data_IF_782157531573
#
_entry.id   IF_782157531573
#
_cell.length_a   1.000
_cell.length_b   1.000
_cell.length_c   1.000
_cell.angle_alpha   90.00
_cell.angle_beta   90.00
_cell.angle_gamma   90.00
#
_symmetry.space_group_name_H-M   'P 1'
#
loop_
_entity.id
_entity.type
_entity.pdbx_description
1 polymer ?
#
# COMPACT_ATOMS: atom_id res chain seq x y z
N UNK A 1 29.04 29.63 34.95
CA UNK A 1 27.78 31.25 34.52
C UNK A 1 26.97 31.36 33.55
N UNK A 2 25.88 31.56 34.19
CA UNK A 2 24.79 31.91 33.46
C UNK A 2 23.61 31.00 32.58
N UNK A 3 23.11 30.79 32.67
CA UNK A 3 21.24 30.34 33.03
C UNK A 3 20.62 31.39 31.37
N UNK A 4 19.77 30.76 30.80
CA UNK A 4 18.38 31.06 29.84
C UNK A 4 18.02 30.28 29.81
N UNK A 5 16.90 29.76 30.70
CA UNK A 5 15.12 29.15 30.24
C UNK A 5 14.55 30.33 30.03
N UNK A 6 13.75 29.44 28.68
CA UNK A 6 12.49 30.83 28.47
C UNK A 6 11.90 29.41 28.22
N UNK A 7 10.54 29.39 28.71
CA UNK A 7 9.32 29.22 28.53
C UNK A 7 8.29 29.46 27.36
N UNK A 8 7.55 29.02 26.44
CA UNK A 8 6.74 29.43 25.87
C UNK A 8 5.26 28.46 26.27
N UNK A 9 4.90 28.89 26.58
CA UNK A 9 3.13 28.81 26.61
C UNK A 9 2.16 28.12 26.52
N UNK A 10 1.60 26.78 26.82
CA UNK A 10 0.11 26.09 26.80
C UNK A 10 -0.19 27.35 25.96
N UNK A 11 -1.35 26.88 24.59
CA UNK A 11 -2.34 27.50 24.53
C UNK A 11 -3.57 26.53 24.56
N UNK A 12 -4.04 26.68 25.43
CA UNK A 12 -5.65 26.10 25.50
C UNK A 12 -6.55 27.26 25.64
N UNK A 13 -7.47 27.16 24.39
CA UNK A 13 -8.71 27.67 23.92
C UNK A 13 -8.96 27.69 22.80
N UNK A 14 -9.83 27.05 22.26
CA UNK A 14 -11.04 27.04 23.23
C UNK A 14 -11.89 26.21 22.12
N UNK A 15 -12.37 25.31 22.82
CA UNK A 15 -14.06 24.29 22.09
C UNK A 15 -15.41 25.13 22.25
N UNK A 16 -15.76 25.39 21.12
CA UNK A 16 -17.28 25.56 20.91
C UNK A 16 -18.25 24.43 21.48
N UNK A 17 -18.98 24.73 22.41
CA UNK A 17 -19.54 23.41 23.09
C UNK A 17 -20.81 24.15 22.36
N UNK A 18 -21.92 22.95 21.62
CA UNK A 18 -21.96 23.74 20.36
C UNK A 18 -23.74 22.64 20.33
N UNK A 19 -24.25 21.89 21.77
CA UNK A 19 -25.52 21.43 22.14
C UNK A 19 -26.81 22.10 20.84
N UNK A 20 -26.88 21.32 19.64
CA UNK A 20 -27.99 21.43 19.37
C UNK A 20 -29.06 20.13 18.60
N UNK A 21 -29.66 19.25 19.85
CA UNK A 21 -29.89 18.11 19.54
C UNK A 21 -31.70 18.59 19.23
N UNK A 22 -31.76 18.16 17.95
CA UNK A 22 -33.03 18.32 17.19
C UNK A 22 -33.39 17.00 17.13
N UNK A 23 -34.24 16.57 17.57
CA UNK A 23 -35.41 15.53 17.27
C UNK A 23 -35.77 15.84 15.65
N UNK A 24 -35.54 14.54 14.99
CA UNK A 24 -36.14 14.23 13.67
C UNK A 24 -36.82 12.94 13.57
N UNK A 25 -38.23 12.99 14.07
CA UNK A 25 -39.30 11.87 13.91
C UNK A 25 -38.92 10.56 12.82
N UNK A 26 -39.04 9.36 13.14
CA UNK A 26 -39.03 8.30 12.13
C UNK A 26 -39.92 8.44 11.14
N UNK A 27 -39.35 8.33 9.71
CA UNK A 27 -40.20 8.26 8.26
C UNK A 27 -39.83 6.62 8.41
N UNK A 28 -40.68 5.82 8.31
CA UNK A 28 -41.26 4.66 8.13
C UNK A 28 -41.31 4.58 6.34
N UNK A 29 -40.37 4.65 5.59
CA UNK A 29 -39.81 4.83 3.96
C UNK A 29 -39.97 2.92 3.86
N UNK A 30 -41.18 2.38 3.15
CA UNK A 30 -41.23 1.38 3.02
C UNK A 30 -40.39 0.83 1.90
N UNK A 31 -39.76 -0.45 2.62
CA UNK A 31 -38.49 -0.97 1.44
C UNK A 31 -39.67 -1.35 0.05
N UNK A 32 -39.57 -1.22 -1.02
CA UNK A 32 -40.08 -1.86 -2.38
C UNK A 32 -40.03 -3.25 -2.52
N UNK A 33 -40.58 -4.10 -2.05
CA UNK A 33 -40.75 -5.12 -2.36
C UNK A 33 -40.16 -5.58 -3.93
N UNK A 34 -39.21 -5.96 -4.55
CA UNK A 34 -38.67 -6.03 -5.67
C UNK A 34 -38.94 -7.50 -5.79
N UNK A 35 -39.94 -7.64 -7.42
CA UNK A 35 -40.62 -8.69 -7.63
C UNK A 35 -39.15 -9.60 -7.48
N UNK A 36 -39.67 -10.95 -7.17
CA UNK A 36 -38.61 -12.05 -7.13
C UNK A 36 -38.91 -12.79 -8.74
N UNK A 37 -37.75 -12.76 -9.53
CA UNK A 37 -37.56 -12.83 -10.51
C UNK A 37 -37.38 -14.79 -10.40
N UNK A 38 -37.95 -15.88 -11.18
CA UNK A 38 -37.41 -17.19 -10.99
C UNK A 38 -36.51 -17.08 -11.63
N UNK A 39 -35.13 -17.50 -11.02
CA UNK A 39 -33.86 -18.18 -11.86
C UNK A 39 -34.36 -19.39 -12.78
N UNK A 40 -34.95 -19.21 -13.75
CA UNK A 40 -35.00 -20.58 -14.93
C UNK A 40 -33.45 -20.66 -15.42
N UNK A 41 -32.90 -21.82 -15.26
CA UNK A 41 -32.07 -22.59 -16.14
C UNK A 41 -30.55 -21.69 -15.78
N UNK A 42 -30.10 -22.25 -15.06
CA UNK A 42 -28.59 -22.16 -14.85
C UNK A 42 -28.13 -23.40 -15.25
N UNK A 43 -28.17 -23.90 -15.93
CA UNK A 43 -27.75 -25.36 -16.00
C UNK A 43 -26.13 -25.40 -15.77
N UNK A 44 -25.73 -25.78 -14.37
CA UNK A 44 -24.65 -25.97 -14.01
C UNK A 44 -23.86 -26.81 -14.58
N UNK A 45 -22.11 -27.00 -15.27
CA UNK A 45 -21.98 -27.60 -15.87
C UNK A 45 -21.90 -29.01 -15.06
N UNK A 46 -21.66 -30.13 -15.21
CA UNK A 46 -21.30 -31.51 -14.56
C UNK A 46 -19.93 -31.61 -14.28
N UNK A 47 -19.85 -31.49 -12.93
CA UNK A 47 -17.90 -31.39 -12.54
C UNK A 47 -17.36 -32.64 -12.65
N UNK A 48 -17.81 -33.59 -14.12
CA UNK A 48 -16.34 -34.11 -14.62
C UNK A 48 -16.24 -33.75 -15.52
N UNK A 49 -16.54 -32.49 -16.44
CA UNK A 49 -16.08 -32.07 -17.88
C UNK A 49 -14.81 -31.22 -17.94
N UNK A 50 -14.65 -31.21 -16.45
CA UNK A 50 -13.66 -29.69 -16.06
C UNK A 50 -12.09 -30.54 -16.33
N UNK A 51 -11.94 -32.16 -16.26
CA UNK A 51 -10.68 -32.83 -16.19
C UNK A 51 -9.62 -32.98 -17.15
N UNK A 52 -9.98 -32.25 -18.48
CA UNK A 52 -9.49 -32.87 -19.69
C UNK A 52 -9.19 -31.32 -21.07
N UNK A 53 -9.19 -29.84 -20.00
CA UNK A 53 -8.86 -29.05 -21.02
C UNK A 53 -7.40 -28.48 -20.52
N UNK A 54 -6.44 -28.70 -21.43
CA UNK A 54 -5.47 -28.10 -21.20
C UNK A 54 -5.98 -26.75 -20.88
N UNK A 55 -5.28 -25.92 -19.57
CA UNK A 55 -5.86 -24.67 -19.08
C UNK A 55 -4.68 -23.35 -19.79
N UNK A 56 -5.06 -23.20 -20.80
CA UNK A 56 -4.10 -22.13 -21.83
C UNK A 56 -4.24 -21.31 -21.04
N UNK A 57 -3.58 -20.57 -20.44
CA UNK A 57 -3.28 -19.82 -19.25
C UNK A 57 -2.79 -18.48 -20.59
N UNK A 58 -3.89 -18.21 -21.59
CA UNK A 58 -3.68 -17.06 -22.29
C UNK A 58 -4.96 -16.24 -22.28
N UNK A 59 -5.44 -15.77 -20.81
CA UNK A 59 -6.29 -14.95 -20.21
C UNK A 59 -5.91 -14.29 -19.17
N UNK A 60 -4.28 -13.97 -19.22
CA UNK A 60 -4.20 -12.62 -18.49
C UNK A 60 -4.09 -11.55 -18.94
N UNK A 61 -5.24 -10.85 -18.48
CA UNK A 61 -5.20 -9.79 -19.28
C UNK A 61 -4.06 -8.76 -19.03
N UNK A 62 -3.56 -8.44 -20.68
CA UNK A 62 -2.51 -7.40 -21.19
C UNK A 62 -1.59 -7.04 -19.94
N UNK A 63 -0.76 -7.31 -19.60
CA UNK A 63 0.31 -6.41 -18.94
C UNK A 63 0.19 -5.21 -20.15
N UNK A 64 0.54 -4.14 -19.77
CA UNK A 64 0.79 -3.13 -21.13
C UNK A 64 2.43 -3.20 -21.27
N UNK A 65 2.82 -3.62 -22.50
CA UNK A 65 3.92 -3.72 -22.90
C UNK A 65 4.83 -2.31 -22.59
N UNK A 66 5.72 -2.17 -21.23
CA UNK A 66 6.09 -1.24 -20.89
C UNK A 66 7.48 -0.80 -21.59
N UNK A 67 7.36 -1.29 -22.42
CA UNK A 67 9.12 -1.40 -23.58
C UNK A 67 8.40 -0.19 -24.24
N UNK A 68 7.52 1.00 -24.16
CA UNK A 68 7.89 2.74 -25.42
C UNK A 68 9.20 3.30 -24.79
N UNK A 69 10.37 2.94 -25.52
CA UNK A 69 11.31 3.97 -25.53
C UNK A 69 10.86 4.93 -26.47
N UNK A 70 9.87 5.57 -25.96
CA UNK A 70 9.79 7.50 -26.03
C UNK A 70 10.24 8.24 -24.81
N UNK A 71 11.18 8.50 -25.27
CA UNK A 71 11.87 10.06 -24.60
C UNK A 71 11.32 11.16 -24.49
N UNK A 72 10.13 11.34 -24.05
CA UNK A 72 9.38 12.30 -23.70
C UNK A 72 9.46 12.14 -22.03
N UNK A 73 10.17 13.44 -21.27
CA UNK A 73 10.98 13.15 -20.07
C UNK A 73 10.07 13.23 -18.86
N UNK A 74 8.62 13.20 -18.94
CA UNK A 74 8.30 13.17 -17.82
C UNK A 74 7.75 11.60 -17.24
N UNK A 75 8.18 10.25 -17.69
CA UNK A 75 7.96 8.95 -17.35
C UNK A 75 8.42 8.47 -16.32
N UNK A 76 9.74 8.64 -15.96
CA UNK A 76 10.51 8.50 -14.89
C UNK A 76 9.98 8.78 -13.45
N UNK A 77 9.24 10.09 -13.61
CA UNK A 77 8.77 10.62 -12.37
C UNK A 77 7.25 10.69 -11.78
N UNK A 78 6.55 9.93 -12.90
CA UNK A 78 5.63 9.20 -12.64
C UNK A 78 5.46 7.70 -12.15
N UNK A 79 6.33 7.57 -12.76
CA UNK A 79 6.52 5.81 -12.59
C UNK A 79 6.85 5.78 -11.33
N UNK A 80 8.28 6.25 -10.45
CA UNK A 80 8.51 6.58 -9.32
C UNK A 80 7.04 6.85 -8.17
N UNK A 81 6.39 7.77 -9.12
CA UNK A 81 5.54 8.17 -7.63
C UNK A 81 4.52 7.70 -7.59
N UNK A 82 4.37 6.66 -8.52
CA UNK A 82 3.45 5.61 -8.70
C UNK A 82 3.68 4.67 -7.60
N UNK A 83 5.07 3.80 -7.70
CA UNK A 83 5.06 3.18 -7.07
C UNK A 83 5.06 3.60 -5.23
N UNK A 84 5.20 4.69 -5.04
CA UNK A 84 4.92 5.33 -3.82
C UNK A 84 3.64 5.59 -3.29
N UNK A 85 2.68 5.40 -4.15
CA UNK A 85 1.07 5.49 -3.66
C UNK A 85 0.44 4.94 -2.92
N UNK A 86 1.34 3.61 -2.67
CA UNK A 86 0.33 2.72 -1.64
C UNK A 86 1.00 3.34 -0.46
N UNK A 87 2.35 3.49 -0.12
CA UNK A 87 3.06 3.87 1.22
C UNK A 87 2.30 4.75 1.38
N UNK A 88 1.96 6.07 0.50
CA UNK A 88 1.40 7.14 0.79
C UNK A 88 -0.08 7.27 1.27
N UNK A 89 -0.84 6.04 0.81
CA UNK A 89 -2.26 6.08 1.41
C UNK A 89 -2.55 5.41 2.70
N UNK A 90 -1.19 4.32 3.31
CA UNK A 90 -1.04 4.02 4.36
C UNK A 90 -0.33 4.88 5.42
N UNK A 91 0.18 6.03 5.43
CA UNK A 91 0.98 7.02 6.04
C UNK A 91 2.25 6.53 6.26
N UNK A 92 2.84 5.59 5.25
CA UNK A 92 4.19 4.91 5.55
C UNK A 92 5.22 5.62 5.05
N UNK A 93 4.85 6.64 4.17
CA UNK A 93 6.34 7.35 3.92
C UNK A 93 6.60 8.02 4.42
N UNK A 94 8.07 8.42 4.31
CA UNK A 94 8.65 9.72 5.69
C UNK A 94 8.40 11.02 4.81
N UNK A 95 8.73 11.78 5.74
CA UNK A 95 7.97 13.46 5.55
C UNK A 95 8.38 13.92 3.89
N UNK A 96 9.82 13.67 3.84
CA UNK A 96 10.51 13.92 2.81
C UNK A 96 9.64 13.67 1.45
N UNK A 97 9.65 11.86 1.59
CA UNK A 97 8.73 11.53 0.38
C UNK A 97 7.28 11.97 0.41
N UNK A 98 6.48 12.14 1.34
CA UNK A 98 5.29 12.60 1.26
C UNK A 98 5.14 14.47 0.70
N UNK A 99 5.86 14.95 0.75
CA UNK A 99 6.15 16.56 0.60
C UNK A 99 6.32 16.22 -1.02
N UNK A 100 7.52 15.46 -1.42
CA UNK A 100 7.74 14.72 -2.81
C UNK A 100 6.35 14.27 -3.65
N UNK A 101 5.24 13.46 -3.23
CA UNK A 101 4.37 12.92 -3.79
C UNK A 101 3.37 13.77 -3.80
N UNK A 102 3.12 14.93 -2.46
CA UNK A 102 2.28 15.46 -3.03
C UNK A 102 2.45 16.75 -3.87
N UNK A 103 3.64 17.30 -4.42
CA UNK A 103 4.08 18.16 -5.42
C UNK A 103 3.93 17.54 -6.33
N UNK A 104 4.26 16.37 -6.45
CA UNK A 104 3.89 16.12 -8.06
C UNK A 104 2.20 15.67 -7.94
N UNK A 105 1.39 15.17 -7.50
CA UNK A 105 0.08 15.28 -7.34
C UNK A 105 -0.28 16.40 -8.06
N UNK A 106 0.03 17.59 -7.48
CA UNK A 106 -0.28 18.59 -7.82
C UNK A 106 -0.37 19.29 -9.26
N UNK A 107 0.66 18.31 -10.14
CA UNK A 107 1.25 18.99 -11.44
C UNK A 107 0.87 17.78 -12.54
N UNK A 108 0.61 16.30 -11.70
CA UNK A 108 0.08 15.21 -12.55
C UNK A 108 -1.14 14.64 -12.30
N UNK A 109 -2.14 15.36 -12.87
CA UNK A 109 -3.59 14.54 -13.15
C UNK A 109 -3.62 13.05 -13.61
N UNK A 110 -2.60 12.60 -14.12
CA UNK A 110 -2.37 10.99 -14.27
C UNK A 110 -2.31 10.35 -13.03
N UNK A 111 -1.82 10.65 -11.90
CA UNK A 111 -0.76 10.11 -10.98
C UNK A 111 -1.99 10.17 -9.73
N UNK A 112 -2.75 11.59 -10.00
CA UNK A 112 -3.93 12.34 -8.70
C UNK A 112 -5.35 10.74 -9.11
N UNK A 113 -5.57 10.60 -10.47
CA UNK A 113 -6.40 9.60 -10.79
C UNK A 113 -5.77 8.26 -10.48
N UNK A 114 -4.50 7.72 -10.76
CA UNK A 114 -4.26 6.50 -10.14
C UNK A 114 -4.31 6.35 -8.67
N UNK A 115 -4.25 7.53 -7.55
CA UNK A 115 -4.35 7.52 -6.29
C UNK A 115 -5.54 7.68 -5.70
N UNK A 116 -7.09 8.33 -6.98
CA UNK A 116 -7.87 8.56 -6.55
C UNK A 116 -8.64 6.30 -6.38
N UNK A 117 -8.43 5.97 -7.80
CA UNK A 117 -8.76 4.21 -7.66
C UNK A 117 -8.21 3.29 -7.14
N UNK A 118 -6.93 3.40 -6.13
CA UNK A 118 -6.32 3.00 -5.33
C UNK A 118 -7.27 3.29 -4.53
N UNK A 119 -7.48 4.23 -3.59
CA UNK A 119 -8.13 5.14 -2.49
C UNK A 119 -9.56 4.16 -2.40
N UNK A 120 -10.38 3.74 -3.68
CA UNK A 120 -11.99 3.39 -3.99
C UNK A 120 -11.69 2.06 -3.77
N UNK A 121 -10.51 1.16 -4.12
CA UNK A 121 -10.08 -0.35 -4.17
C UNK A 121 -10.24 -0.39 -2.49
N UNK A 122 -9.13 0.13 -2.26
CA UNK A 122 -9.24 -0.14 -0.35
C UNK A 122 -10.06 0.24 0.75
N UNK A 123 -11.17 1.38 -0.26
CA UNK A 123 -12.87 1.50 0.15
C UNK A 123 -13.58 -0.26 0.04
N UNK A 124 -13.94 -0.78 -1.25
CA UNK A 124 -14.45 -1.95 -1.26
C UNK A 124 -13.77 -2.98 -0.87
N UNK A 125 -11.90 -3.34 -0.49
CA UNK A 125 -11.60 -3.98 0.21
C UNK A 125 -12.13 -4.03 1.66
N UNK A 126 -12.24 -2.69 2.34
CA UNK A 126 -12.63 -2.84 3.25
C UNK A 126 -14.09 -3.02 3.92
N UNK A 127 -14.99 -2.48 2.80
CA UNK A 127 -16.26 -2.78 3.09
C UNK A 127 -16.13 -4.32 3.17
N UNK A 128 -16.33 -5.06 1.68
CA UNK A 128 -16.49 -6.52 2.30
C UNK A 128 -15.59 -7.40 2.90
N UNK A 129 -14.77 -6.76 3.49
CA UNK A 129 -13.96 -7.58 4.91
C UNK A 129 -14.82 -6.90 5.66
N UNK A 130 -15.40 -6.11 5.98
CA UNK A 130 -16.67 -5.80 7.41
C UNK A 130 -17.55 -6.59 6.81
N UNK A 131 -18.07 -7.26 5.62
CA UNK A 131 -19.35 -7.75 5.60
C UNK A 131 -18.72 -9.47 5.82
N UNK A 132 -17.75 -9.83 5.20
CA UNK A 132 -17.40 -11.39 5.10
C UNK A 132 -16.91 -12.14 6.48
N UNK A 133 -16.16 -10.71 7.22
CA UNK A 133 -16.08 -11.07 8.23
C UNK A 133 -16.60 -10.39 9.18
N UNK A 134 -18.02 -11.02 9.79
CA UNK A 134 -18.24 -10.35 11.06
C UNK A 134 -16.90 -10.91 12.08
N UNK A 135 -15.65 -9.56 11.92
CA UNK A 135 -15.62 -9.54 13.06
C UNK A 135 -16.41 -9.24 14.15
N UNK A 136 -16.34 -10.21 14.75
CA UNK A 136 -16.85 -10.40 16.34
C UNK A 136 -17.29 -8.98 16.73
N UNK A 137 -17.58 -7.76 16.65
CA UNK A 137 -17.61 -6.75 17.43
C UNK A 137 -16.82 -6.45 18.49
N UNK A 138 -15.57 -6.47 18.79
CA UNK A 138 -14.45 -6.27 20.03
C UNK A 138 -15.53 -6.53 20.99
N UNK A 139 -16.73 -6.49 21.25
CA UNK A 139 -17.42 -7.53 22.26
C UNK A 139 -17.40 -8.73 22.18
N UNK A 140 -15.90 -8.88 21.80
CA UNK A 140 -15.31 -10.81 22.67
C UNK A 140 -16.00 -10.12 23.99
N UNK A 141 -16.87 -11.33 24.47
CA UNK A 141 -17.42 -10.98 26.12
C UNK A 141 -16.35 -11.40 26.98
N UNK A 142 -16.27 -10.53 28.28
CA UNK A 142 -14.97 -10.70 28.73
C UNK A 142 -14.66 -12.28 29.67
N UNK A 143 -15.52 -13.31 28.95
CA UNK A 143 -15.34 -14.55 28.83
C UNK A 143 -14.31 -15.39 28.32
N UNK A 144 -14.46 -14.78 26.38
CA UNK A 144 -13.83 -14.96 25.71
C UNK A 144 -12.59 -14.57 25.72
N UNK A 145 -12.22 -13.17 25.86
CA UNK A 145 -11.15 -12.68 26.20
C UNK A 145 -10.21 -13.43 26.99
N UNK A 146 -10.93 -14.26 28.07
CA UNK A 146 -10.37 -14.64 29.16
C UNK A 146 -9.83 -16.15 28.51
N UNK A 147 -10.39 -17.13 27.78
CA UNK A 147 -10.35 -17.80 26.93
C UNK A 147 -8.58 -17.88 25.97
N UNK A 148 -9.04 -16.99 25.64
CA UNK A 148 -8.02 -16.42 24.21
C UNK A 148 -6.99 -15.92 25.23
N UNK A 149 -6.66 -15.42 26.46
CA UNK A 149 -5.36 -15.03 27.59
C UNK A 149 -5.09 -16.64 27.93
N UNK A 150 -5.95 -17.39 28.14
CA UNK A 150 -5.47 -18.69 29.06
C UNK A 150 -4.35 -19.80 27.21
N UNK A 151 -5.34 -19.25 26.17
CA UNK A 151 -4.47 -20.34 25.67
C UNK A 151 -2.97 -19.58 25.22
N UNK A 152 -3.27 -18.33 24.78
CA UNK A 152 -2.05 -17.68 24.94
C UNK A 152 -0.59 -17.62 26.18
N UNK A 153 -1.52 -17.73 27.28
CA UNK A 153 -0.50 -18.34 28.63
C UNK A 153 0.29 -19.93 28.54
N UNK A 154 -0.75 -20.59 27.51
CA UNK A 154 -0.54 -22.20 27.28
C UNK A 154 0.69 -22.04 26.55
N UNK A 155 1.27 -21.36 25.80
CA UNK A 155 1.88 -21.31 24.60
C UNK A 155 3.33 -21.16 25.19
N UNK A 156 4.21 -22.42 25.02
CA UNK A 156 5.42 -22.12 25.73
C UNK A 156 6.21 -20.87 25.28
N UNK A 157 6.84 -19.89 26.58
CA UNK A 157 7.35 -18.65 26.31
C UNK A 157 8.48 -18.63 25.12
N UNK A 158 8.26 -17.90 24.00
CA UNK A 158 8.85 -17.71 23.25
C UNK A 158 10.27 -17.76 24.12
N UNK A 159 11.41 -18.45 23.11
CA UNK A 159 12.28 -17.98 23.67
C UNK A 159 12.70 -17.19 23.09
N UNK A 160 13.42 -16.29 24.32
CA UNK A 160 13.74 -14.64 23.90
C UNK A 160 15.15 -15.44 23.05
N UNK A 161 15.03 -15.19 22.02
CA UNK A 161 15.97 -15.27 20.87
C UNK A 161 16.44 -13.85 21.26
N UNK A 162 17.46 -13.80 21.92
CA UNK A 162 18.59 -12.76 22.11
C UNK A 162 18.57 -12.12 20.44
N UNK A 163 18.38 -10.68 20.03
CA UNK A 163 18.43 -11.03 18.36
C UNK A 163 19.75 -10.51 18.83
N UNK A 164 19.97 -11.68 17.87
CA UNK A 164 21.17 -12.17 16.92
C UNK A 164 20.96 -11.44 16.00
N UNK A 165 21.50 -9.79 16.17
CA UNK A 165 22.00 -9.43 15.02
C UNK A 165 23.25 -10.08 14.51
N UNK A 166 23.18 -10.97 13.85
CA UNK A 166 24.25 -11.70 12.76
C UNK A 166 24.96 -10.26 12.25
N UNK A 167 26.19 -9.98 12.53
CA UNK A 167 26.61 -8.92 12.15
C UNK A 167 26.77 -9.68 10.84
N UNK A 168 26.02 -8.96 10.20
CA UNK A 168 25.59 -9.16 8.73
C UNK A 168 26.85 -8.35 8.18
N UNK A 169 27.94 -8.95 7.88
CA UNK A 169 29.23 -8.43 7.66
C UNK A 169 28.73 -7.78 6.45
N UNK A 170 29.32 -6.24 6.68
CA UNK A 170 29.50 -5.13 5.99
C UNK A 170 30.60 -4.99 4.55
N UNK A 171 29.92 -6.01 4.17
CA UNK A 171 31.46 -6.93 2.74
C UNK A 171 30.58 -6.93 1.27
N UNK A 172 29.31 -5.92 1.03
CA UNK A 172 28.99 -5.75 -0.12
C UNK A 172 29.25 -4.46 -0.68
N UNK A 173 30.08 -3.33 -0.19
CA UNK A 173 30.20 -1.90 -0.68
C UNK A 173 31.55 -1.99 -1.18
N UNK A 174 32.38 -2.93 -0.90
CA UNK A 174 33.91 -3.01 -1.80
C UNK A 174 34.12 -3.68 -3.01
N UNK A 175 33.27 -4.10 -3.41
CA UNK A 175 32.84 -5.48 -4.83
C UNK A 175 33.16 -4.17 -6.05
N UNK A 176 32.45 -2.64 -5.70
CA UNK A 176 31.89 -2.41 -7.41
C UNK A 176 33.23 -1.12 -7.80
N UNK A 177 34.15 -0.69 -6.73
CA UNK A 177 35.31 0.08 -7.01
C UNK A 177 36.30 -0.38 -8.36
N UNK A 178 36.49 -1.59 -8.28
CA UNK A 178 36.95 -2.48 -9.70
C UNK A 178 36.74 -2.42 -10.55
N UNK A 179 35.53 -2.38 -11.06
CA UNK A 179 34.75 -2.40 -12.30
C UNK A 179 34.78 -0.88 -12.95
N UNK A 180 35.44 0.44 -12.37
CA UNK A 180 35.08 1.75 -12.79
C UNK A 180 36.77 1.93 -13.56
N UNK A 181 37.68 1.44 -12.84
CA UNK A 181 39.23 1.40 -13.54
C UNK A 181 39.31 1.09 -14.79
N UNK A 182 38.76 -0.36 -15.06
CA UNK A 182 39.04 -0.70 -16.30
C UNK A 182 38.06 0.00 -17.52
N UNK A 183 37.42 0.69 -17.52
CA UNK A 183 35.96 1.44 -18.33
C UNK A 183 36.89 2.64 -18.70
N UNK A 184 37.78 3.55 -17.77
CA UNK A 184 38.51 4.70 -18.08
C UNK A 184 39.82 4.02 -19.00
N UNK A 185 39.99 3.16 -18.82
CA UNK A 185 41.48 2.72 -19.55
C UNK A 185 40.75 2.73 -20.80
N UNK A 186 39.75 1.74 -21.35
CA UNK A 186 38.90 1.76 -22.74
C UNK A 186 38.93 2.90 -23.61
N UNK A 187 38.27 4.08 -22.47
CA UNK A 187 38.17 5.47 -23.02
C UNK A 187 39.14 6.00 -23.52
N UNK A 188 40.07 5.57 -22.92
CA UNK A 188 41.49 6.59 -23.52
C UNK A 188 42.02 5.91 -24.13
N UNK A 189 42.12 4.91 -24.88
CA UNK A 189 42.63 3.67 -26.14
C UNK A 189 41.76 4.19 -27.45
N UNK A 190 40.42 4.10 -26.91
CA UNK A 190 39.62 4.85 -28.32
C UNK A 190 39.84 6.00 -28.16
N UNK A 191 40.14 7.07 -27.50
CA UNK A 191 40.38 8.13 -27.80
C UNK A 191 42.00 8.70 -29.23
N UNK A 192 43.03 8.25 -28.86
CA UNK A 192 44.42 7.58 -29.31
C UNK A 192 43.57 6.95 -30.37
N UNK A 193 43.10 6.41 -30.46
CA UNK A 193 43.13 5.81 -32.35
C UNK A 193 42.06 6.88 -33.33
N UNK A 194 41.36 7.81 -32.72
CA UNK A 194 40.70 8.84 -33.46
C UNK A 194 41.48 9.80 -34.10
N UNK A 195 43.00 10.21 -33.45
CA UNK A 195 43.80 11.37 -33.61
C UNK A 195 44.93 11.25 -34.58
N UNK A 196 45.14 10.00 -35.23
CA UNK A 196 46.01 9.44 -36.19
C UNK A 196 45.32 9.43 -37.60
N UNK A 197 44.20 9.97 -38.27
CA UNK A 197 44.21 9.62 -39.67
C UNK A 197 43.78 11.27 -40.09
#
# INVERSE_FOLDING_TARGET
MLNSSINRAKSLSSLPQGLARTGQTGGASGVPSSPFMPLNGIDFPSPQDLRSQPMSFSGVPFTPDFNSDSDVDGGGECRRTQSLLSAYLDSELDPNSQNYVDAHLLHCPYCATVKNELAETDTLIKREWQRTLPLPSLSLTPKELRSIDSILASLPPEPVAEPQFATRRVHSRVRWVRFSAGLASLIALIGIFRRGK
#
